data_IF_450236446506
#
_entry.id   IF_450236446506
#
_cell.length_a   1.000
_cell.length_b   1.000
_cell.length_c   1.000
_cell.angle_alpha   90.00
_cell.angle_beta   90.00
_cell.angle_gamma   90.00
#
_symmetry.space_group_name_H-M   'P 1'
#
loop_
_entity.id
_entity.type
_entity.pdbx_description
1 polymer ?
#
# COMPACT_ATOMS: atom_id res chain seq x y z
N UNK A 1 26.17 -12.75 50.17
CA UNK A 1 24.94 -11.73 49.61
C UNK A 1 25.30 -10.46 48.45
N UNK A 2 24.81 -10.25 47.52
CA UNK A 2 23.78 -11.24 46.68
C UNK A 2 23.22 -10.33 45.37
N UNK A 3 23.84 -10.76 44.07
CA UNK A 3 23.95 -9.90 43.30
C UNK A 3 22.34 -10.00 42.57
N UNK A 4 21.81 -9.06 42.40
CA UNK A 4 20.24 -8.98 42.12
C UNK A 4 20.77 -8.55 40.54
N UNK A 5 19.86 -9.92 39.29
CA UNK A 5 20.35 -9.71 38.47
C UNK A 5 18.35 -9.07 38.39
N UNK A 6 18.12 -8.16 37.25
CA UNK A 6 17.07 -8.02 37.00
C UNK A 6 16.28 -9.19 35.57
N UNK A 7 15.50 -10.01 36.39
CA UNK A 7 14.59 -11.04 35.46
C UNK A 7 14.16 -10.63 34.25
N UNK A 8 14.81 -10.78 33.28
CA UNK A 8 13.79 -10.28 31.68
C UNK A 8 12.78 -11.14 31.85
N UNK A 9 11.59 -10.44 32.24
CA UNK A 9 10.02 -10.73 31.85
C UNK A 9 9.70 -10.37 30.11
N UNK A 10 10.13 -11.26 29.85
CA UNK A 10 9.73 -11.37 28.31
C UNK A 10 8.64 -12.42 28.32
N UNK A 11 7.43 -11.70 28.12
CA UNK A 11 5.97 -12.29 28.98
C UNK A 11 5.61 -12.49 27.34
N UNK A 12 5.42 -14.12 27.35
CA UNK A 12 5.12 -14.90 25.59
C UNK A 12 4.24 -14.16 25.06
N UNK A 13 4.30 -13.56 23.61
CA UNK A 13 3.39 -13.51 22.89
C UNK A 13 3.05 -15.39 22.29
N UNK A 14 1.45 -15.92 22.76
CA UNK A 14 1.46 -16.72 22.36
C UNK A 14 0.77 -17.04 20.55
N UNK A 15 1.91 -17.71 20.20
CA UNK A 15 0.99 -17.97 18.62
C UNK A 15 -0.54 -18.56 18.67
N UNK A 16 -1.49 -17.68 17.90
CA UNK A 16 -2.36 -18.15 18.06
C UNK A 16 -2.64 -19.23 16.80
N UNK A 17 -2.70 -20.44 17.17
CA UNK A 17 -2.42 -21.91 16.34
C UNK A 17 -3.90 -22.07 15.93
N UNK A 18 -3.59 -21.70 14.13
CA UNK A 18 -4.82 -22.26 13.20
C UNK A 18 -5.58 -23.21 13.16
N UNK A 19 -7.22 -22.61 13.41
CA UNK A 19 -8.31 -23.86 13.61
C UNK A 19 -8.42 -24.91 12.11
N UNK A 20 -7.67 -25.92 12.02
CA UNK A 20 -7.56 -26.75 10.82
C UNK A 20 -8.97 -27.07 10.14
N UNK A 21 -9.94 -27.26 11.13
CA UNK A 21 -11.42 -27.33 10.29
C UNK A 21 -11.79 -25.85 9.35
N UNK A 22 -11.67 -24.93 10.44
CA UNK A 22 -11.78 -23.61 9.38
C UNK A 22 -10.99 -23.59 8.01
N UNK A 23 -9.37 -23.79 8.53
CA UNK A 23 -8.67 -23.65 7.25
C UNK A 23 -9.25 -24.85 5.94
N UNK A 24 -9.69 -26.00 6.35
CA UNK A 24 -10.13 -27.08 5.04
C UNK A 24 -11.35 -26.37 4.52
N UNK A 25 -12.62 -25.54 5.44
CA UNK A 25 -13.55 -25.05 4.74
C UNK A 25 -13.18 -23.97 4.24
N UNK A 26 -12.21 -23.08 4.94
CA UNK A 26 -11.98 -21.79 3.66
C UNK A 26 -10.99 -22.18 2.38
N UNK A 27 -10.30 -23.50 2.67
CA UNK A 27 -9.47 -24.16 0.85
C UNK A 27 -10.86 -24.54 -0.10
N UNK A 28 -11.83 -25.17 0.60
CA UNK A 28 -13.13 -25.01 -0.10
C UNK A 28 -13.73 -24.11 -0.57
N UNK A 29 -13.53 -22.80 -0.44
CA UNK A 29 -14.02 -21.61 -1.12
C UNK A 29 -12.46 -21.01 -2.35
N UNK A 30 -11.69 -21.99 -1.76
CA UNK A 30 -10.42 -21.52 -2.98
C UNK A 30 -9.80 -20.65 -2.55
N UNK A 31 -9.80 -20.03 -1.22
CA UNK A 31 -9.42 -19.27 -0.23
C UNK A 31 -7.37 -19.92 -0.65
N UNK A 32 -6.37 -19.05 -0.87
CA UNK A 32 -5.11 -19.17 -0.53
C UNK A 32 -4.65 -19.74 0.80
N UNK A 33 -4.39 -21.14 1.22
CA UNK A 33 -3.77 -21.52 2.17
C UNK A 33 -2.99 -20.44 3.42
N UNK A 34 -2.38 -19.82 2.54
CA UNK A 34 -1.69 -18.89 3.69
C UNK A 34 -2.83 -17.30 3.89
N UNK A 35 -3.46 -17.10 2.93
CA UNK A 35 -4.32 -15.69 3.03
C UNK A 35 -5.64 -16.38 4.09
N UNK A 36 -5.63 -17.97 4.26
CA UNK A 36 -6.85 -18.21 5.11
C UNK A 36 -6.03 -18.43 6.61
N UNK A 37 -4.59 -19.05 6.56
CA UNK A 37 -4.05 -18.84 7.81
C UNK A 37 -4.05 -17.36 8.41
N UNK A 38 -3.61 -16.87 7.67
CA UNK A 38 -3.59 -15.12 8.38
C UNK A 38 -4.92 -14.59 8.68
N UNK A 39 -6.02 -14.98 7.67
CA UNK A 39 -7.51 -14.55 8.19
C UNK A 39 -8.03 -15.01 9.31
N UNK A 40 -7.32 -16.36 9.61
CA UNK A 40 -8.05 -16.83 10.52
C UNK A 40 -7.31 -16.70 11.87
N UNK A 41 -5.89 -16.02 11.94
CA UNK A 41 -5.43 -15.69 12.90
C UNK A 41 -5.88 -14.19 12.96
N UNK A 42 -5.91 -13.29 11.97
CA UNK A 42 -6.60 -12.19 12.18
C UNK A 42 -8.04 -11.98 13.02
N UNK A 43 -9.11 -13.03 12.71
CA UNK A 43 -10.30 -12.82 13.04
C UNK A 43 -10.08 -13.81 14.40
N UNK A 44 -8.99 -14.26 14.68
CA UNK A 44 -8.99 -14.84 16.21
C UNK A 44 -9.55 -16.09 16.54
N UNK A 45 -9.48 -17.17 15.13
CA UNK A 45 -10.41 -18.71 14.67
C UNK A 45 -12.13 -18.31 15.13
N UNK A 46 -12.44 -17.22 14.95
CA UNK A 46 -14.01 -17.11 15.52
C UNK A 46 -15.14 -18.07 14.61
N UNK A 47 -14.94 -18.22 13.25
CA UNK A 47 -15.62 -18.94 12.21
C UNK A 47 -14.79 -19.00 10.96
N UNK A 48 -14.73 -19.69 10.35
CA UNK A 48 -14.64 -19.86 9.02
C UNK A 48 -15.74 -18.59 8.05
N UNK A 49 -16.53 -18.47 8.55
CA UNK A 49 -16.95 -17.46 7.69
C UNK A 49 -16.88 -15.80 8.26
N UNK A 50 -16.65 -15.37 9.30
CA UNK A 50 -15.84 -14.74 9.57
C UNK A 50 -14.63 -14.36 8.90
N UNK A 51 -13.79 -15.21 8.86
CA UNK A 51 -12.43 -15.56 8.10
C UNK A 51 -12.55 -15.50 6.50
N UNK A 52 -13.44 -15.84 6.03
CA UNK A 52 -13.99 -15.67 4.70
C UNK A 52 -14.39 -14.27 4.15
N UNK A 53 -15.07 -13.50 4.83
CA UNK A 53 -15.49 -12.10 5.15
C UNK A 53 -14.28 -11.05 4.78
N UNK A 54 -13.40 -11.65 6.04
CA UNK A 54 -12.43 -10.64 6.01
C UNK A 54 -11.83 -11.03 5.26
N UNK A 55 -10.96 -11.82 4.71
CA UNK A 55 -10.35 -12.46 3.44
C UNK A 55 -11.20 -11.41 2.10
N UNK A 56 -12.26 -11.45 2.08
CA UNK A 56 -12.65 -10.66 0.51
C UNK A 56 -12.79 -9.29 0.44
N UNK A 57 -12.92 -8.84 2.01
CA UNK A 57 -13.21 -7.64 2.07
C UNK A 57 -11.99 -6.93 1.97
N UNK A 58 -11.01 -7.77 2.65
CA UNK A 58 -9.05 -7.18 2.70
C UNK A 58 -9.05 -7.10 1.02
N UNK A 59 -9.08 -8.11 0.52
CA UNK A 59 -9.33 -7.95 -1.45
C UNK A 59 -10.16 -7.19 -2.22
N UNK A 60 -11.36 -6.96 -1.91
CA UNK A 60 -12.04 -5.95 -2.44
C UNK A 60 -11.10 -4.60 -2.65
N UNK A 61 -10.44 -3.84 -0.95
CA UNK A 61 -9.60 -2.95 -0.67
C UNK A 61 -8.43 -3.01 -1.34
N UNK A 62 -7.91 -3.64 -2.01
CA UNK A 62 -6.42 -3.85 -2.70
C UNK A 62 -7.11 -3.97 -4.09
N UNK A 63 -8.25 -4.37 -4.62
CA UNK A 63 -8.59 -3.71 -5.78
C UNK A 63 -8.74 -2.38 -6.00
N UNK A 64 -9.12 -2.02 -5.29
CA UNK A 64 -9.68 -0.32 -5.05
C UNK A 64 -8.17 0.35 -4.91
N UNK A 65 -7.30 -0.16 -4.19
CA UNK A 65 -5.98 0.26 -4.27
C UNK A 65 -5.44 0.46 -5.70
N UNK A 66 -5.10 -0.62 -6.20
CA UNK A 66 -5.01 -0.88 -7.53
C UNK A 66 -4.96 -0.19 -9.01
N UNK A 67 -6.65 -0.06 -8.67
CA UNK A 67 -7.28 1.03 -9.51
C UNK A 67 -6.75 2.11 -9.56
N UNK A 68 -6.63 2.73 -8.19
CA UNK A 68 -6.20 4.43 -8.21
C UNK A 68 -4.73 4.22 -8.17
N UNK A 69 -4.05 3.15 -7.86
CA UNK A 69 -1.86 3.26 -8.53
C UNK A 69 -2.17 3.54 -9.76
N UNK A 70 -3.26 2.86 -10.54
CA UNK A 70 -2.87 2.43 -11.92
C UNK A 70 -3.75 4.29 -12.72
N UNK A 71 -4.28 4.67 -11.96
CA UNK A 71 -5.02 5.77 -12.53
C UNK A 71 -4.08 6.97 -12.32
N UNK A 72 -3.58 6.59 -11.21
CA UNK A 72 -1.92 7.75 -10.56
C UNK A 72 -0.98 7.71 -11.96
N UNK A 73 -0.47 6.51 -12.08
CA UNK A 73 0.70 5.81 -13.28
C UNK A 73 -0.09 6.70 -14.44
N UNK A 74 -1.05 6.50 -15.21
CA UNK A 74 -1.50 7.01 -16.31
C UNK A 74 -1.83 8.70 -15.87
N UNK A 75 -2.33 8.48 -15.27
CA UNK A 75 -2.69 10.54 -15.23
C UNK A 75 -1.43 11.05 -14.91
N UNK A 76 -0.01 10.75 -14.48
CA UNK A 76 0.94 11.03 -14.08
C UNK A 76 2.28 11.18 -15.54
N UNK A 77 1.68 10.02 -16.48
CA UNK A 77 2.13 9.18 -17.86
C UNK A 77 1.88 11.00 -18.70
N UNK A 78 0.32 10.94 -18.91
CA UNK A 78 -0.44 11.93 -19.75
C UNK A 78 -0.06 13.88 -19.36
N UNK A 79 0.71 13.78 -18.37
CA UNK A 79 1.01 15.18 -18.06
C UNK A 79 2.74 15.54 -18.77
N UNK A 80 3.68 13.98 -18.58
CA UNK A 80 4.92 13.91 -19.01
C UNK A 80 4.59 13.96 -20.63
N UNK A 81 4.08 13.30 -21.35
CA UNK A 81 4.16 13.15 -22.96
C UNK A 81 4.06 14.48 -23.39
N UNK A 82 3.22 15.77 -22.59
CA UNK A 82 3.06 17.20 -23.40
C UNK A 82 3.72 17.59 -23.41
N UNK A 83 4.84 17.97 -22.54
CA UNK A 83 6.13 19.05 -22.71
C UNK A 83 7.22 18.22 -23.12
N UNK A 84 7.92 18.67 -23.99
CA UNK A 84 9.12 18.36 -24.88
C UNK A 84 10.12 17.38 -23.87
N UNK A 85 10.29 18.47 -22.80
CA UNK A 85 11.20 17.76 -21.62
C UNK A 85 10.77 16.93 -20.69
N UNK A 86 9.92 16.80 -20.63
CA UNK A 86 9.18 15.79 -19.41
C UNK A 86 9.42 14.79 -20.62
N UNK A 87 8.83 14.50 -21.68
CA UNK A 87 8.39 13.55 -22.76
C UNK A 87 9.62 12.68 -22.73
N UNK A 88 10.83 13.09 -23.00
CA UNK A 88 12.09 12.47 -23.21
C UNK A 88 12.99 12.14 -21.50
N UNK A 89 12.23 11.77 -20.31
CA UNK A 89 12.12 11.37 -19.17
C UNK A 89 11.11 10.20 -19.38
N UNK A 90 10.02 10.61 -19.89
CA UNK A 90 9.13 9.37 -19.97
C UNK A 90 9.55 8.48 -20.69
N UNK A 91 10.14 8.49 -22.19
CA UNK A 91 10.59 7.76 -23.02
C UNK A 91 11.88 6.91 -22.25
N UNK A 92 12.84 7.36 -21.63
CA UNK A 92 14.03 6.82 -20.83
C UNK A 92 13.16 5.89 -19.50
N UNK A 93 12.36 6.59 -19.36
CA UNK A 93 11.44 5.01 -18.00
C UNK A 93 10.77 3.95 -18.60
N UNK A 94 10.06 4.50 -19.68
CA UNK A 94 10.02 2.89 -20.46
C UNK A 94 10.49 2.26 -20.94
N UNK A 95 11.91 2.63 -21.75
CA UNK A 95 12.80 2.08 -22.20
C UNK A 95 13.65 1.26 -21.19
N UNK A 96 13.85 1.81 -20.02
CA UNK A 96 14.18 0.78 -18.51
C UNK A 96 13.43 0.30 -18.63
N UNK A 97 12.19 -0.31 -18.52
CA UNK A 97 11.30 -1.23 -17.96
C UNK A 97 10.26 -0.41 -16.89
N UNK A 98 9.74 1.01 -17.23
CA UNK A 98 8.83 1.57 -16.25
C UNK A 98 8.87 1.23 -15.48
N UNK A 99 9.97 1.23 -14.20
CA UNK A 99 9.71 0.58 -12.72
C UNK A 99 9.15 1.52 -12.09
N UNK A 100 8.14 0.95 -11.01
CA UNK A 100 7.18 1.84 -9.88
C UNK A 100 7.74 0.88 -8.34
N UNK A 101 7.36 1.86 -7.60
CA UNK A 101 7.63 1.47 -6.28
C UNK A 101 6.62 2.05 -5.73
N UNK A 102 5.56 1.16 -4.80
CA UNK A 102 3.96 1.77 -4.33
C UNK A 102 4.48 2.08 -2.64
N UNK A 103 4.52 3.16 -2.51
CA UNK A 103 4.54 3.43 -0.77
C UNK A 103 3.54 4.01 -0.48
N UNK A 104 3.10 4.16 0.75
CA UNK A 104 2.31 4.04 2.26
C UNK A 104 2.41 5.52 2.92
N UNK A 105 1.43 6.27 1.79
CA UNK A 105 1.22 7.79 2.83
C UNK A 105 0.06 7.11 4.16
N UNK A 106 0.23 8.34 5.18
CA UNK A 106 -0.42 7.96 6.33
C UNK A 106 -1.72 8.86 6.38
N UNK A 107 -1.82 9.72 5.42
CA UNK A 107 -3.59 10.32 5.03
C UNK A 107 -3.11 11.57 4.19
N UNK A 108 -4.39 11.91 3.68
CA UNK A 108 -4.50 13.02 2.96
C UNK A 108 -3.84 14.28 3.20
N UNK A 109 -3.92 14.69 4.38
CA UNK A 109 -2.72 15.86 4.57
C UNK A 109 -1.44 15.64 4.19
N UNK A 110 -0.77 14.65 4.99
CA UNK A 110 0.52 14.26 4.23
C UNK A 110 0.48 13.68 2.72
N UNK A 111 -0.21 13.16 2.06
CA UNK A 111 0.08 13.47 0.48
C UNK A 111 -0.08 14.83 -0.14
N UNK A 112 -0.69 15.98 0.68
CA UNK A 112 -0.51 16.95 -0.32
C UNK A 112 0.58 17.88 0.18
N UNK A 113 1.15 17.41 1.39
CA UNK A 113 2.65 17.75 2.14
C UNK A 113 3.82 17.26 1.10
N UNK A 114 3.67 15.92 0.62
CA UNK A 114 4.63 15.35 -0.32
C UNK A 114 4.66 16.04 -1.87
N UNK A 115 3.04 16.65 -1.97
CA UNK A 115 3.38 17.15 -3.20
C UNK A 115 3.62 18.20 -2.88
N UNK A 116 3.46 18.92 -1.91
CA UNK A 116 4.00 20.39 -1.77
C UNK A 116 5.90 20.61 -1.90
N UNK A 117 6.65 19.44 -1.47
CA UNK A 117 7.76 19.13 -1.60
C UNK A 117 7.93 18.94 -3.05
N UNK A 118 7.07 17.71 -3.66
CA UNK A 118 7.86 17.53 -4.87
C UNK A 118 7.80 18.52 -5.69
N UNK A 119 6.22 19.58 -5.76
CA UNK A 119 6.73 20.61 -6.67
C UNK A 119 7.58 21.38 -6.33
N UNK A 120 8.01 22.53 -4.84
CA UNK A 120 8.99 23.00 -4.56
C UNK A 120 10.19 22.09 -5.46
N UNK A 121 10.62 21.14 -5.80
CA UNK A 121 11.39 20.31 -6.45
C UNK A 121 11.44 20.83 -7.81
N UNK A 122 10.66 20.52 -8.31
CA UNK A 122 10.21 20.82 -9.60
C UNK A 122 9.77 19.08 -10.26
N UNK A 123 9.63 18.09 -9.49
CA UNK A 123 9.53 16.93 -9.92
C UNK A 123 8.03 16.38 -10.55
N UNK A 124 8.38 16.43 -11.49
CA UNK A 124 6.29 15.93 -12.32
C UNK A 124 5.36 14.68 -11.27
N UNK A 125 4.57 15.49 -11.01
CA UNK A 125 3.69 14.68 -10.26
C UNK A 125 1.95 14.79 -10.05
N UNK A 126 1.31 13.70 -9.94
CA UNK A 126 0.18 14.28 -10.48
C UNK A 126 -0.54 13.41 -9.06
N UNK A 127 -1.67 14.52 -8.49
CA UNK A 127 -2.36 13.42 -7.29
C UNK A 127 -3.67 13.51 -7.47
N UNK A 128 -4.03 12.22 -7.34
CA UNK A 128 -5.67 11.83 -7.61
C UNK A 128 -6.58 12.04 -6.42
N UNK A 129 -7.84 12.47 -6.77
CA UNK A 129 -9.15 12.78 -5.83
C UNK A 129 -10.24 11.72 -6.05
N UNK A 130 -10.45 11.23 -5.27
CA UNK A 130 -11.59 10.26 -5.21
C UNK A 130 -12.60 10.82 -5.68
N UNK A 131 -13.53 10.26 -6.71
CA UNK A 131 -14.45 10.88 -7.13
C UNK A 131 -15.95 10.54 -6.00
N UNK A 132 -16.23 9.55 -5.35
CA UNK A 132 -16.64 9.17 -4.62
C UNK A 132 -17.23 7.66 -5.03
N UNK A 133 -17.00 7.11 -5.76
CA UNK A 133 -17.32 6.00 -6.31
C UNK A 133 -16.79 4.59 -5.50
N UNK A 134 -15.94 4.65 -4.66
CA UNK A 134 -15.47 3.64 -3.72
C UNK A 134 -15.93 4.16 -2.53
N UNK A 135 -15.22 2.78 -1.31
CA UNK A 135 -15.50 2.78 -0.21
C UNK A 135 -14.78 4.05 0.23
N UNK A 136 -14.13 4.95 0.02
CA UNK A 136 -12.80 5.69 0.39
C UNK A 136 -13.85 6.95 0.35
N UNK A 137 -13.77 8.10 1.19
CA UNK A 137 -14.35 9.71 1.37
C UNK A 137 -14.19 9.92 0.07
N UNK A 138 -15.30 10.75 -0.25
CA UNK A 138 -15.83 11.31 -1.42
C UNK A 138 -14.86 12.76 -1.45
N UNK A 139 -13.94 12.80 -2.25
CA UNK A 139 -13.20 14.55 -2.90
C UNK A 139 -12.25 13.86 -1.57
N UNK A 140 -11.49 13.12 -0.96
CA UNK A 140 -10.56 12.74 -0.59
C UNK A 140 -9.50 12.52 -1.93
N UNK A 141 -7.76 13.20 -1.17
CA UNK A 141 -6.51 12.49 -1.93
C UNK A 141 -6.28 10.96 -1.60
N UNK A 142 -6.33 10.35 -2.66
CA UNK A 142 -5.92 8.56 -2.44
C UNK A 142 -4.77 8.23 -2.59
N UNK A 143 -3.94 8.99 -3.86
CA UNK A 143 -2.84 8.32 -4.35
C UNK A 143 -2.12 9.72 -4.52
N UNK A 144 -1.21 10.06 -4.80
CA UNK A 144 0.24 10.66 -5.24
C UNK A 144 1.08 10.31 -6.14
N UNK A 145 1.69 10.20 -7.25
CA UNK A 145 2.60 9.86 -8.35
C UNK A 145 3.36 10.86 -8.80
N UNK A 146 4.93 10.47 -8.19
CA UNK A 146 5.82 11.53 -8.78
C UNK A 146 6.82 10.47 -9.11
N UNK A 147 7.44 11.35 -10.20
CA UNK A 147 8.38 10.63 -11.31
C UNK A 147 9.48 11.90 -11.19
N UNK A 148 11.32 11.32 -11.32
CA UNK A 148 12.39 11.94 -11.73
C UNK A 148 13.41 11.08 -11.28
N UNK A 149 14.24 11.49 -11.43
CA UNK A 149 15.89 10.65 -10.79
C UNK A 149 15.64 9.84 -9.52
N UNK A 150 15.80 8.96 -9.18
CA UNK A 150 15.93 8.30 -8.11
C UNK A 150 16.50 8.98 -7.34
N UNK A 151 17.55 9.72 -6.95
CA UNK A 151 18.18 10.44 -5.69
C UNK A 151 16.95 11.53 -5.45
N UNK A 152 16.41 12.42 -6.34
CA UNK A 152 15.23 13.58 -6.50
C UNK A 152 14.14 12.57 -5.65
N UNK A 153 13.60 11.30 -6.22
CA UNK A 153 12.06 10.93 -5.72
C UNK A 153 12.19 10.69 -4.32
N UNK A 154 13.54 9.78 -3.97
CA UNK A 154 13.51 9.96 -2.40
C UNK A 154 13.79 10.85 -1.52
N UNK A 155 14.29 11.90 -1.82
CA UNK A 155 14.39 12.96 -0.88
C UNK A 155 12.68 13.63 -0.90
N UNK A 156 11.83 13.63 -1.28
CA UNK A 156 10.39 13.22 -1.36
C UNK A 156 10.54 12.19 -0.43
N UNK A 157 9.75 11.09 -1.22
CA UNK A 157 9.72 9.62 -0.48
C UNK A 157 10.60 9.00 0.57
N UNK A 158 12.21 8.66 0.18
CA UNK A 158 12.90 7.69 0.75
C UNK A 158 12.54 7.20 2.16
N UNK A 159 11.29 7.88 3.27
CA UNK A 159 11.02 7.62 4.47
C UNK A 159 9.98 6.94 4.80
N UNK A 160 8.83 6.84 3.23
CA UNK A 160 8.00 6.28 3.70
C UNK A 160 8.54 4.19 3.25
N UNK A 161 7.12 3.86 3.87
CA UNK A 161 7.39 2.22 3.94
C UNK A 161 6.41 1.53 2.56
N UNK A 162 7.35 0.52 2.16
CA UNK A 162 6.38 -0.40 1.29
C UNK A 162 5.03 -0.18 1.90
N UNK A 163 4.42 -0.31 0.39
CA UNK A 163 2.74 -0.43 0.30
C UNK A 163 2.76 -2.25 0.64
N UNK A 164 2.09 -2.68 2.35
CA UNK A 164 2.58 -4.07 2.59
C UNK A 164 0.97 -4.48 2.93
#
# INVERSE_FOLDING_TARGET
METCEPESTEEAQGAIEVNMEYLLQLKELDIPEEEAKKALIVTGNISAEEAAIFYFENLERMNEIAAQVAHAAVGLYQILIKESKTREMAYKWDNYGAKKVVLQGSSTAHLLELQALALSMNLPNYLVQDAGRTQIAAGSYTVLSIMGEEESVNKVTGKLKLLN
#
